data_IF_619021165840
#
_entry.id   IF_619021165840
#
_cell.length_a   1.000
_cell.length_b   1.000
_cell.length_c   1.000
_cell.angle_alpha   90.00
_cell.angle_beta   90.00
_cell.angle_gamma   90.00
#
_symmetry.space_group_name_H-M   'P 1'
#
loop_
_entity.id
_entity.type
_entity.pdbx_description
1 polymer ?
#
# COMPACT_ATOMS: atom_id res chain seq x y z
N UNK A 1 -6.82 -16.21 5.16
CA UNK A 1 -7.42 -16.36 7.01
C UNK A 1 -8.64 -15.36 7.09
N UNK A 2 -9.02 -14.24 6.81
CA UNK A 2 -9.75 -13.31 7.22
C UNK A 2 -11.44 -13.46 6.69
N UNK A 3 -10.75 -14.35 5.69
CA UNK A 3 -12.45 -14.80 4.98
C UNK A 3 -13.16 -15.60 6.15
N UNK A 4 -12.53 -16.73 6.39
CA UNK A 4 -13.37 -17.70 7.59
C UNK A 4 -13.53 -17.35 8.81
N UNK A 5 -13.06 -16.17 9.18
CA UNK A 5 -13.30 -15.64 10.92
C UNK A 5 -14.53 -14.79 10.44
N UNK A 6 -14.69 -14.30 9.19
CA UNK A 6 -15.87 -13.59 8.94
C UNK A 6 -16.59 -14.26 8.80
N UNK A 7 -16.88 -14.97 7.57
CA UNK A 7 -17.79 -16.00 7.67
C UNK A 7 -18.19 -16.68 8.79
N UNK A 8 -17.49 -17.31 9.57
CA UNK A 8 -17.71 -17.79 11.14
C UNK A 8 -18.37 -17.03 11.94
N UNK A 9 -17.90 -15.50 12.14
CA UNK A 9 -18.47 -14.89 13.16
C UNK A 9 -20.38 -13.86 12.34
N UNK A 10 -19.83 -14.06 11.37
CA UNK A 10 -21.41 -13.78 10.17
C UNK A 10 -22.10 -15.18 10.32
N UNK A 11 -22.12 -16.41 10.77
CA UNK A 11 -22.98 -17.34 10.88
C UNK A 11 -23.57 -17.16 12.48
N UNK A 12 -22.66 -17.02 13.20
CA UNK A 12 -22.70 -16.65 14.43
C UNK A 12 -23.84 -15.10 15.37
N UNK A 13 -23.71 -14.78 14.29
CA UNK A 13 -24.01 -13.26 14.86
C UNK A 13 -23.21 -12.34 15.09
N UNK A 14 -22.48 -12.60 15.37
CA UNK A 14 -20.65 -11.59 16.49
C UNK A 14 -20.43 -11.07 15.21
N UNK A 15 -20.60 -10.16 14.37
CA UNK A 15 -19.51 -9.78 13.23
C UNK A 15 -19.05 -8.70 13.69
N UNK A 16 -19.60 -7.86 14.04
CA UNK A 16 -19.27 -6.68 14.94
C UNK A 16 -18.60 -6.37 16.19
N UNK A 17 -18.41 -7.08 16.88
CA UNK A 17 -18.13 -7.27 17.88
C UNK A 17 -16.06 -8.18 17.97
N UNK A 18 -16.54 -9.28 16.71
CA UNK A 18 -15.15 -9.94 16.12
C UNK A 18 -14.43 -8.85 15.73
N UNK A 19 -14.97 -8.15 14.69
CA UNK A 19 -14.10 -7.05 13.84
C UNK A 19 -13.39 -6.25 14.78
N UNK A 20 -14.18 -5.25 15.95
CA UNK A 20 -13.73 -4.80 17.01
C UNK A 20 -12.36 -4.98 17.55
N UNK A 21 -12.37 -6.24 18.06
CA UNK A 21 -11.48 -7.30 19.05
C UNK A 21 -9.84 -7.32 17.95
N UNK A 22 -10.32 -7.79 16.61
CA UNK A 22 -9.49 -7.89 15.65
C UNK A 22 -8.88 -6.60 15.01
N UNK A 23 -9.75 -5.51 14.98
CA UNK A 23 -9.21 -4.30 15.17
C UNK A 23 -8.39 -3.69 15.80
N UNK A 24 -8.57 -3.63 17.42
CA UNK A 24 -7.85 -3.43 18.72
C UNK A 24 -6.84 -4.24 18.05
N UNK A 25 -6.05 -5.69 18.49
CA UNK A 25 -5.56 -6.13 18.22
C UNK A 25 -4.45 -5.67 17.00
N UNK A 26 -4.83 -5.62 15.75
CA UNK A 26 -3.93 -5.19 14.71
C UNK A 26 -3.87 -3.78 14.67
N UNK A 27 -4.12 -2.91 15.38
CA UNK A 27 -3.74 -1.63 16.21
C UNK A 27 -3.29 -1.69 17.36
N UNK A 28 -2.84 -2.41 18.39
CA UNK A 28 -2.32 -2.42 19.69
C UNK A 28 -1.57 -3.56 19.91
N UNK A 29 -1.96 -4.43 19.40
CA UNK A 29 -1.07 -6.03 19.68
C UNK A 29 -1.79 -6.90 20.61
N UNK A 30 -2.66 -5.95 21.20
CA UNK A 30 -3.20 -6.43 22.15
C UNK A 30 -4.08 -7.58 22.27
N UNK A 31 -4.23 -8.75 22.48
CA UNK A 31 -4.97 -9.97 22.21
C UNK A 31 -6.34 -9.51 23.06
N UNK A 32 -7.53 -10.07 22.25
CA UNK A 32 -9.11 -9.48 22.67
C UNK A 32 -9.03 -10.71 24.00
N UNK A 33 -8.88 -11.81 23.79
CA UNK A 33 -8.65 -13.03 24.94
C UNK A 33 -7.78 -12.99 26.03
N UNK A 34 -6.95 -12.16 26.10
CA UNK A 34 -5.56 -12.04 27.23
C UNK A 34 -6.12 -11.40 28.76
N UNK A 35 -7.71 -11.03 28.60
CA UNK A 35 -8.48 -10.05 29.60
C UNK A 35 -9.25 -11.78 30.44
N UNK A 36 -8.17 -12.37 30.95
CA UNK A 36 -8.54 -12.90 32.07
C UNK A 36 -8.26 -12.36 33.45
N UNK A 37 -7.48 -11.32 33.20
CA UNK A 37 -7.05 -10.25 34.69
C UNK A 37 -8.12 -9.76 35.04
N UNK A 38 -9.05 -9.43 35.56
CA UNK A 38 -10.13 -9.31 36.04
C UNK A 38 -9.43 -7.57 36.62
N UNK A 39 -8.91 -6.69 35.93
CA UNK A 39 -8.40 -5.53 36.22
C UNK A 39 -8.34 -4.44 35.52
N UNK A 40 -8.92 -3.25 35.35
CA UNK A 40 -9.52 -2.72 34.69
C UNK A 40 -7.94 -2.15 33.65
N UNK A 41 -8.24 -2.05 32.66
CA UNK A 41 -7.69 -0.89 31.59
C UNK A 41 -8.78 -0.88 30.08
N UNK A 42 -9.13 0.40 30.26
CA UNK A 42 -9.70 0.93 29.34
C UNK A 42 -9.97 0.95 27.92
N UNK A 43 -11.38 0.44 27.12
CA UNK A 43 -10.98 0.49 25.65
C UNK A 43 -11.02 -0.60 25.10
N UNK A 44 -10.81 -1.80 25.74
CA UNK A 44 -10.95 -3.19 24.97
C UNK A 44 -12.52 -3.76 24.78
N UNK A 45 -12.67 -4.34 23.41
CA UNK A 45 -14.38 -4.48 23.00
C UNK A 45 -14.00 -5.72 23.93
N UNK A 46 -14.83 -6.69 24.58
CA UNK A 46 -15.41 -7.54 25.07
C UNK A 46 -15.35 -8.51 24.08
N UNK A 47 -14.90 -9.86 23.62
CA UNK A 47 -14.36 -10.90 22.85
C UNK A 47 -15.80 -11.97 22.58
N UNK A 48 -16.32 -12.09 21.72
CA UNK A 48 -17.68 -12.67 21.98
C UNK A 48 -17.45 -14.28 21.62
N UNK A 49 -16.63 -15.07 20.89
CA UNK A 49 -16.22 -16.08 20.73
C UNK A 49 -15.61 -16.70 21.51
N UNK A 50 -16.05 -17.80 21.91
CA UNK A 50 -15.52 -19.19 22.83
C UNK A 50 -14.37 -19.16 22.83
N UNK A 51 -13.69 -19.78 24.11
CA UNK A 51 -12.06 -19.47 24.69
C UNK A 51 -11.79 -21.35 23.43
N UNK A 52 -10.57 -21.04 22.60
CA UNK A 52 -10.60 -22.26 21.95
C UNK A 52 -10.02 -23.58 22.56
N UNK A 53 -10.85 -24.29 22.66
CA UNK A 53 -9.73 -25.82 22.85
C UNK A 53 -8.61 -26.19 22.72
N UNK A 54 -7.81 -25.30 21.68
CA UNK A 54 -6.45 -25.62 21.09
C UNK A 54 -5.54 -24.76 21.64
N UNK A 55 -5.11 -25.12 22.68
CA UNK A 55 -3.84 -24.22 23.11
C UNK A 55 -3.12 -23.69 21.98
N UNK A 56 -3.13 -22.08 22.12
CA UNK A 56 -1.98 -21.20 21.15
C UNK A 56 -1.04 -21.81 20.84
N UNK A 57 -0.46 -22.63 19.73
CA UNK A 57 0.86 -22.33 19.49
C UNK A 57 1.57 -21.21 19.79
N UNK A 58 3.08 -21.34 20.86
CA UNK A 58 4.34 -20.41 21.19
C UNK A 58 4.47 -19.44 20.42
N UNK A 59 3.79 -17.70 20.36
CA UNK A 59 3.92 -16.88 19.45
C UNK A 59 5.67 -16.99 19.50
N UNK A 60 6.40 -17.69 18.10
CA UNK A 60 8.13 -17.43 17.78
C UNK A 60 8.06 -15.86 17.36
N UNK A 61 7.48 -14.92 17.13
CA UNK A 61 7.78 -13.97 16.23
C UNK A 61 6.75 -12.83 17.44
N UNK A 62 7.37 -12.07 18.18
CA UNK A 62 6.77 -10.31 18.36
C UNK A 62 6.47 -9.90 17.41
N UNK A 63 4.86 -9.69 17.03
CA UNK A 63 4.30 -9.29 15.57
C UNK A 63 4.22 -7.32 16.40
N UNK A 64 4.94 -6.93 16.20
CA UNK A 64 5.16 -5.60 16.23
C UNK A 64 3.97 -4.52 15.87
N UNK A 65 3.22 -3.68 16.93
CA UNK A 65 1.99 -2.87 16.61
C UNK A 65 2.58 -1.77 16.68
N UNK A 66 1.53 -1.47 15.47
CA UNK A 66 0.58 -1.42 14.77
C UNK A 66 0.72 -2.32 13.56
N UNK A 67 0.16 -3.42 12.82
CA UNK A 67 0.02 -4.38 12.11
C UNK A 67 -0.15 -3.50 10.35
N UNK A 68 0.40 -2.27 10.06
CA UNK A 68 0.01 -1.23 9.10
C UNK A 68 -0.31 -1.66 8.00
N UNK A 69 0.74 -2.94 7.14
CA UNK A 69 0.49 -3.80 6.57
C UNK A 69 -0.84 -4.47 6.27
N UNK A 70 -1.57 -4.87 7.36
CA UNK A 70 -2.24 -5.67 7.69
C UNK A 70 -3.73 -4.40 7.43
N UNK A 71 -3.33 -3.62 8.17
CA UNK A 71 -4.76 -2.46 7.98
C UNK A 71 -4.82 -1.73 6.49
N UNK A 72 -3.62 -1.92 6.26
CA UNK A 72 -3.93 -1.39 4.84
C UNK A 72 -4.50 -2.17 3.81
N UNK A 73 -4.26 -3.36 3.86
CA UNK A 73 -4.69 -3.91 3.04
C UNK A 73 -6.33 -4.93 3.50
N UNK A 74 -6.94 -4.91 4.28
CA UNK A 74 -8.49 -4.94 4.76
C UNK A 74 -8.95 -3.30 4.31
N UNK A 75 -8.34 -2.29 4.38
CA UNK A 75 -8.66 -0.93 3.84
C UNK A 75 -9.05 -1.12 2.27
N UNK A 76 -8.37 -1.80 1.66
CA UNK A 76 -7.79 -1.39 0.58
C UNK A 76 -9.40 -2.69 -0.24
N UNK A 77 -9.20 -3.94 0.94
CA UNK A 77 -10.50 -4.86 0.15
C UNK A 77 -11.75 -4.21 0.77
N UNK A 78 -12.03 -3.47 1.83
CA UNK A 78 -13.21 -2.47 1.57
C UNK A 78 -13.81 -1.44 1.22
N UNK A 79 -12.49 -0.81 0.39
CA UNK A 79 -12.32 0.41 -0.96
C UNK A 79 -12.76 1.74 0.10
N UNK A 80 -11.69 1.67 1.12
CA UNK A 80 -11.85 2.82 2.23
C UNK A 80 -10.09 3.62 2.14
N UNK A 81 -10.78 4.26 0.79
CA UNK A 81 -9.42 5.30 0.86
C UNK A 81 -8.78 6.05 1.84
N UNK A 82 -10.09 6.69 2.62
CA UNK A 82 -9.09 7.35 3.71
C UNK A 82 -8.14 6.60 4.81
N UNK A 83 -8.99 5.33 5.24
CA UNK A 83 -8.42 4.26 5.73
C UNK A 83 -6.74 3.81 4.97
N UNK A 84 -6.47 3.57 3.77
CA UNK A 84 -5.80 3.46 3.32
C UNK A 84 -4.71 4.58 3.09
N UNK A 85 -4.91 5.86 2.88
CA UNK A 85 -3.95 6.53 3.31
C UNK A 85 -3.45 7.48 4.71
N UNK A 86 -4.61 7.07 5.55
CA UNK A 86 -3.97 7.16 7.32
C UNK A 86 -3.13 6.52 7.68
N UNK A 87 -2.98 5.22 7.14
CA UNK A 87 -2.18 3.71 7.74
C UNK A 87 -0.94 4.22 6.88
N UNK A 88 -1.15 4.55 5.76
CA UNK A 88 0.09 4.61 4.77
C UNK A 88 0.89 6.19 4.78
N UNK A 89 0.45 6.87 5.71
CA UNK A 89 0.98 8.32 6.23
C UNK A 89 1.58 7.97 7.40
N UNK A 90 1.10 6.70 8.28
CA UNK A 90 1.53 6.53 9.55
C UNK A 90 2.59 5.34 9.77
N UNK A 91 2.68 5.07 8.22
CA UNK A 91 4.14 4.17 8.12
C UNK A 91 5.31 4.79 8.62
N UNK A 92 6.32 4.14 9.59
CA UNK A 92 7.50 5.17 9.34
C UNK A 92 8.08 4.53 8.06
N UNK A 93 9.08 5.61 7.29
CA UNK A 93 9.71 4.94 6.46
C UNK A 93 10.85 4.15 6.53
N UNK A 94 10.69 2.58 6.15
CA UNK A 94 11.25 1.70 6.61
C UNK A 94 12.62 1.40 6.39
N UNK A 95 13.46 1.39 7.55
CA UNK A 95 14.75 1.05 7.22
C UNK A 95 14.97 -0.06 6.54
N UNK A 96 15.36 0.29 4.99
CA UNK A 96 15.09 -1.03 4.02
C UNK A 96 16.03 -1.90 4.73
N UNK A 97 15.07 -3.27 5.12
CA UNK A 97 15.34 -4.67 4.61
C UNK A 97 16.33 -4.84 3.75
N UNK A 98 17.62 -5.02 3.63
CA UNK A 98 18.60 -5.16 2.88
C UNK A 98 17.59 -6.73 1.72
N UNK A 99 16.77 -7.24 1.98
CA UNK A 99 16.23 -8.48 0.77
C UNK A 99 14.75 -7.92 0.51
N UNK A 100 15.02 -7.37 -0.49
CA UNK A 100 13.56 -7.01 -1.30
C UNK A 100 12.31 -8.02 -1.13
N UNK A 101 11.20 -6.73 -0.75
CA UNK A 101 9.58 -7.20 -1.74
C UNK A 101 8.56 -6.20 -1.22
N UNK A 102 9.31 -4.81 -1.55
CA UNK A 102 8.22 -3.78 -0.70
C UNK A 102 7.63 -2.47 -1.88
N UNK A 103 8.73 -3.20 -3.57
CA UNK A 103 7.69 -1.66 -3.86
C UNK A 103 6.57 -2.47 -4.87
N UNK A 104 5.93 -3.63 -4.35
CA UNK A 104 4.55 -4.17 -4.96
C UNK A 104 3.27 -3.69 -3.78
N UNK A 105 3.92 -3.20 -3.08
CA UNK A 105 2.80 -2.37 -1.78
C UNK A 105 2.56 -1.55 -2.34
N UNK A 106 3.14 -0.37 -2.25
CA UNK A 106 3.16 1.17 -2.84
C UNK A 106 2.42 1.45 -4.11
N UNK A 107 2.56 0.80 -5.25
CA UNK A 107 2.08 0.71 -6.25
C UNK A 107 -0.03 0.30 -6.04
N UNK A 108 -0.11 -0.93 -5.59
CA UNK A 108 -0.93 -1.36 -5.25
C UNK A 108 -1.49 -0.29 -4.43
N UNK A 109 -1.41 0.31 -3.27
CA UNK A 109 -1.90 1.50 -2.54
C UNK A 109 -2.59 2.72 -3.48
N UNK A 110 -1.75 2.66 -4.03
CA UNK A 110 -1.59 4.20 -5.82
C UNK A 110 -2.61 4.08 -5.91
N UNK A 111 -2.93 2.63 -6.55
CA UNK A 111 -3.94 1.81 -7.33
C UNK A 111 -5.23 2.15 -6.54
N UNK A 112 -5.59 1.68 -5.22
CA UNK A 112 -5.94 1.87 -4.66
C UNK A 112 -7.72 3.00 -4.28
N UNK A 113 -6.52 4.07 -3.89
CA UNK A 113 -6.71 5.61 -3.96
C UNK A 113 -7.07 6.36 -4.81
N UNK A 114 -6.56 6.43 -5.91
CA UNK A 114 -6.19 7.16 -7.65
C UNK A 114 -7.66 7.54 -8.11
N UNK A 115 -8.92 6.85 -7.31
CA UNK A 115 -10.35 7.40 -8.01
C UNK A 115 -10.56 8.70 -6.58
N UNK A 116 -9.95 8.24 -5.71
CA UNK A 116 -10.83 9.42 -4.45
C UNK A 116 -9.53 10.38 -4.75
N UNK A 117 -8.07 10.05 -4.64
CA UNK A 117 -7.04 11.05 -4.42
C UNK A 117 -6.41 10.77 -5.11
N UNK A 118 -6.58 11.68 -6.31
CA UNK A 118 -5.99 11.47 -7.55
C UNK A 118 -4.21 12.12 -7.26
N UNK A 119 -4.64 13.20 -6.81
CA UNK A 119 -2.65 13.74 -6.63
C UNK A 119 -2.01 13.09 -5.46
N UNK A 120 -2.64 12.56 -4.68
CA UNK A 120 -1.89 11.36 -3.78
C UNK A 120 -1.36 10.03 -4.64
N UNK A 121 -2.27 9.51 -5.40
CA UNK A 121 -1.58 8.60 -5.85
C UNK A 121 -0.24 8.63 -6.86
N UNK A 122 -0.82 9.92 -7.63
CA UNK A 122 0.49 10.40 -8.80
C UNK A 122 1.58 10.57 -7.94
N UNK A 123 1.65 11.17 -6.46
CA UNK A 123 2.55 11.40 -5.90
C UNK A 123 3.48 10.43 -5.69
N UNK A 124 2.96 9.29 -5.18
CA UNK A 124 2.89 7.60 -4.91
C UNK A 124 3.97 6.74 -6.09
N UNK A 125 3.25 6.97 -6.97
CA UNK A 125 4.05 6.19 -8.69
C UNK A 125 5.45 7.79 -9.08
N UNK A 126 5.22 8.91 -8.41
CA UNK A 126 6.15 10.05 -9.13
C UNK A 126 7.47 9.08 -7.96
N UNK A 127 7.16 8.85 -6.61
CA UNK A 127 8.51 8.40 -6.00
C UNK A 127 9.20 7.20 -6.26
N UNK A 128 7.95 6.27 -6.76
CA UNK A 128 8.15 4.71 -7.32
C UNK A 128 9.08 5.02 -8.79
N UNK A 129 8.79 6.02 -9.85
CA UNK A 129 9.77 5.85 -10.78
C UNK A 129 10.96 6.19 -10.25
N UNK A 130 11.38 7.67 -9.08
CA UNK A 130 12.69 8.18 -8.88
C UNK A 130 13.44 6.98 -8.33
N UNK A 131 12.80 6.48 -7.30
CA UNK A 131 13.33 4.91 -6.85
C UNK A 131 14.20 4.09 -7.87
N UNK A 132 13.09 3.91 -9.09
CA UNK A 132 13.74 2.83 -10.07
C UNK A 132 14.88 3.87 -10.90
N UNK A 133 15.18 4.51 -11.17
CA UNK A 133 15.87 6.05 -12.09
C UNK A 133 17.20 5.60 -11.27
N UNK A 134 17.22 5.61 -9.64
CA UNK A 134 18.58 5.46 -9.35
C UNK A 134 19.27 4.08 -9.62
N UNK A 135 18.93 3.17 -9.81
CA UNK A 135 19.16 2.18 -10.43
C UNK A 135 19.09 1.99 -11.86
N UNK A 136 20.71 2.04 -12.57
CA UNK A 136 20.69 2.14 -13.77
C UNK A 136 20.78 1.04 -14.44
N UNK A 137 19.49 0.10 -14.62
CA UNK A 137 19.55 -0.61 -14.89
C UNK A 137 18.46 -0.67 -15.95
N UNK A 138 18.06 -1.37 -17.32
CA UNK A 138 17.52 -1.37 -18.54
C UNK A 138 16.25 -1.78 -17.53
N UNK A 139 16.11 -2.99 -17.04
CA UNK A 139 14.32 -3.36 -15.91
C UNK A 139 14.25 -2.22 -15.00
N UNK A 140 14.89 -1.36 -14.65
CA UNK A 140 14.26 -0.53 -14.13
C UNK A 140 13.94 0.27 -14.35
N UNK A 141 14.26 0.61 -16.01
CA UNK A 141 13.83 1.74 -16.44
C UNK A 141 12.31 1.09 -17.14
N UNK A 142 12.02 0.02 -17.78
CA UNK A 142 11.05 -0.61 -17.89
C UNK A 142 9.66 -0.55 -16.70
N UNK A 143 10.36 -1.22 -15.66
CA UNK A 143 9.35 -0.71 -14.64
C UNK A 143 8.74 0.65 -14.28
N UNK A 144 9.69 1.45 -14.43
CA UNK A 144 9.73 3.21 -14.55
C UNK A 144 8.28 3.66 -15.51
N UNK A 145 8.68 3.15 -16.37
CA UNK A 145 7.72 3.15 -17.54
C UNK A 145 6.45 2.87 -17.02
N UNK A 146 6.46 1.51 -16.49
CA UNK A 146 4.79 1.39 -16.19
C UNK A 146 4.18 2.15 -15.12
N UNK A 147 4.98 2.76 -14.28
CA UNK A 147 4.15 3.75 -13.39
C UNK A 147 3.86 5.04 -13.99
N UNK A 148 5.19 5.40 -15.05
CA UNK A 148 4.48 6.93 -16.09
C UNK A 148 3.87 6.53 -16.85
N UNK A 149 3.23 5.24 -17.45
CA UNK A 149 2.05 4.98 -17.74
C UNK A 149 0.41 5.36 -16.84
N UNK A 150 0.95 4.71 -15.99
CA UNK A 150 -0.48 5.02 -14.56
C UNK A 150 -0.79 6.59 -14.37
N UNK A 151 0.56 6.96 -13.96
CA UNK A 151 0.54 8.67 -14.10
C UNK A 151 0.03 9.21 -15.00
N UNK A 152 0.34 8.62 -16.34
CA UNK A 152 -0.49 9.62 -17.67
C UNK A 152 -1.50 9.50 -17.30
N UNK A 153 -1.94 8.16 -17.27
CA UNK A 153 -3.69 8.16 -17.39
C UNK A 153 -4.16 8.43 -16.34
N UNK A 154 -4.08 8.80 -15.29
CA UNK A 154 -4.77 9.53 -14.01
C UNK A 154 -4.78 10.88 -14.38
N UNK A 155 -3.87 11.47 -14.63
CA UNK A 155 -3.61 12.67 -15.48
C UNK A 155 -4.51 13.30 -16.24
N UNK A 156 -4.81 12.40 -17.53
CA UNK A 156 -5.64 12.69 -18.77
C UNK A 156 -7.08 12.59 -18.61
N UNK A 157 -7.47 11.20 -17.29
CA UNK A 157 -8.63 11.30 -16.73
C UNK A 157 -9.25 12.90 -16.25
N UNK A 158 -8.18 13.20 -15.08
CA UNK A 158 -8.71 14.27 -14.25
C UNK A 158 -8.40 15.23 -14.73
N UNK A 159 -7.70 15.70 -16.34
CA UNK A 159 -7.50 16.65 -16.85
C UNK A 159 -6.50 17.62 -16.72
N UNK A 160 -5.01 17.04 -16.11
CA UNK A 160 -4.13 17.56 -15.44
C UNK A 160 -3.20 17.29 -16.67
N UNK A 161 -3.28 17.67 -17.57
CA UNK A 161 -2.08 17.18 -18.56
C UNK A 161 -1.11 18.21 -18.94
N UNK A 162 -1.31 18.93 -18.34
CA UNK A 162 -0.02 19.78 -18.29
C UNK A 162 0.74 19.21 -17.53
N UNK A 163 -0.14 19.12 -15.96
CA UNK A 163 1.02 18.79 -15.34
C UNK A 163 2.10 17.36 -15.70
N UNK A 164 1.22 16.75 -16.50
CA UNK A 164 2.21 15.55 -17.32
C UNK A 164 2.96 16.23 -18.16
N UNK A 165 2.95 17.14 -19.00
CA UNK A 165 3.90 17.18 -20.12
C UNK A 165 4.84 18.20 -19.18
N UNK A 166 4.81 18.79 -18.22
CA UNK A 166 5.91 19.50 -17.40
C UNK A 166 6.61 18.71 -16.72
N UNK A 167 6.43 17.29 -15.85
CA UNK A 167 6.83 16.53 -15.46
C UNK A 167 7.76 15.70 -16.46
N UNK A 168 7.09 15.05 -17.52
CA UNK A 168 7.58 14.57 -18.01
C UNK A 168 8.87 15.69 -18.85
N UNK A 169 9.00 16.77 -19.21
CA UNK A 169 10.02 17.11 -19.70
C UNK A 169 11.12 17.53 -19.07
N UNK A 170 10.88 17.87 -17.60
CA UNK A 170 11.91 17.97 -16.23
C UNK A 170 12.45 16.47 -16.52
N UNK A 171 11.95 15.31 -16.61
CA UNK A 171 12.04 13.66 -16.41
C UNK A 171 13.05 13.58 -17.64
N UNK A 172 12.79 13.89 -18.39
CA UNK A 172 14.14 13.93 -19.88
C UNK A 172 15.31 14.79 -19.62
N UNK A 173 15.03 16.03 -19.26
CA UNK A 173 15.77 17.14 -19.24
C UNK A 173 17.03 16.65 -18.24
N UNK A 174 16.59 16.15 -17.00
CA UNK A 174 17.31 15.84 -15.91
C UNK A 174 18.25 14.43 -16.70
N UNK A 175 17.49 13.42 -17.61
CA UNK A 175 18.39 12.26 -17.84
C UNK A 175 19.00 12.48 -19.08
N UNK A 176 19.19 13.58 -20.19
CA UNK A 176 19.96 13.34 -20.93
C UNK A 176 21.27 12.73 -21.67
N UNK A 177 21.35 12.39 -20.83
CA UNK A 177 22.80 11.58 -20.62
C UNK A 177 22.67 10.23 -20.46
N UNK A 178 21.37 9.67 -20.31
CA UNK A 178 20.85 8.02 -20.90
C UNK A 178 19.71 7.99 -21.50
N UNK A 179 20.66 7.86 -22.59
CA UNK A 179 20.19 7.11 -24.11
C UNK A 179 18.93 6.61 -24.39
N UNK A 180 18.85 5.27 -23.42
CA UNK A 180 17.99 4.31 -23.26
C UNK A 180 16.49 5.18 -22.41
N UNK A 181 16.85 5.49 -21.49
CA UNK A 181 15.76 5.84 -20.91
C UNK A 181 14.85 7.31 -21.43
N UNK A 182 15.72 8.08 -21.79
CA UNK A 182 15.07 8.86 -23.31
C UNK A 182 14.32 7.98 -24.24
N UNK A 183 14.49 7.08 -24.91
CA UNK A 183 13.53 6.43 -25.70
C UNK A 183 12.86 5.82 -25.29
N UNK A 184 12.86 5.18 -23.60
CA UNK A 184 11.90 5.01 -22.70
C UNK A 184 10.67 6.08 -23.01
N UNK A 185 10.89 7.33 -22.55
CA UNK A 185 10.26 8.61 -22.03
C UNK A 185 9.85 8.83 -23.66
N UNK A 186 10.40 8.77 -24.99
CA UNK A 186 9.88 9.13 -26.45
C UNK A 186 8.57 8.53 -26.22
N UNK A 187 8.89 7.24 -25.94
CA UNK A 187 7.77 6.44 -26.46
C UNK A 187 6.19 6.57 -25.88
N UNK A 188 6.41 7.14 -24.98
CA UNK A 188 5.36 7.12 -23.80
C UNK A 188 4.61 8.85 -24.30
N UNK A 189 5.36 9.45 -24.96
CA UNK A 189 4.92 10.45 -25.86
C UNK A 189 4.04 10.41 -27.11
N UNK A 190 4.59 9.00 -27.64
CA UNK A 190 3.60 8.23 -29.11
C UNK A 190 4.69 9.56 -30.26
N UNK A 191 5.86 9.63 -29.58
CA UNK A 191 7.05 10.18 -30.53
C UNK A 191 7.18 8.86 -31.05
N UNK A 192 7.69 8.65 -33.12
CA UNK A 192 8.24 7.58 -33.37
C UNK A 192 9.47 7.24 -32.62
N UNK A 193 10.25 5.57 -32.36
CA UNK A 193 11.24 5.56 -32.59
C UNK A 193 11.72 5.50 -33.53
N UNK A 194 12.67 6.54 -33.35
CA UNK A 194 13.47 7.04 -34.53
C UNK A 194 14.26 5.68 -34.92
N UNK A 195 14.38 4.88 -35.85
CA UNK A 195 15.51 3.66 -36.18
C UNK A 195 16.09 4.47 -36.59
N UNK A 196 17.18 4.05 -35.89
CA UNK A 196 18.16 4.13 -36.06
C UNK A 196 19.03 3.37 -37.53
#
# INVERSE_FOLDING_TARGET
MLSELQKAATRAGVESEVRAGAFHYLETGTLPQATKSTKKAGGVPPWPLPECEVKGMSERRETTAPMISALIDIAIAEKRPDDVLRWYDQREPRKIPAWGYNWSNDDRIATAVVEAYPARAIAIWKQLVESQLVHAEIRAYETAATYLRKIHSACKKHKHDQEWTTYLATLRQANLRRPRLVQILDSLTGRPIVEL
#
